data_IF_931063423064
#
_entry.id   IF_931063423064
#
_cell.length_a   1.000
_cell.length_b   1.000
_cell.length_c   1.000
_cell.angle_alpha   90.00
_cell.angle_beta   90.00
_cell.angle_gamma   90.00
#
_symmetry.space_group_name_H-M   'P 1'
#
loop_
_entity.id
_entity.type
_entity.pdbx_description
1 polymer ?
#
# COMPACT_ATOMS: atom_id res chain seq x y z
N UNK A 1 4.13 -8.81 18.17
CA UNK A 1 3.77 -8.69 19.30
C UNK A 1 5.63 -8.63 19.42
N UNK A 2 5.53 -7.16 19.90
CA UNK A 2 6.86 -6.67 20.44
C UNK A 2 6.96 -6.73 22.14
N UNK A 3 7.90 -7.42 22.76
CA UNK A 3 8.63 -7.48 23.99
C UNK A 3 7.59 -8.74 24.99
N UNK A 4 7.61 -9.74 23.82
CA UNK A 4 6.79 -11.10 24.04
C UNK A 4 8.26 -12.05 23.85
N UNK A 5 8.52 -13.07 24.73
CA UNK A 5 9.39 -14.36 24.25
C UNK A 5 8.73 -14.77 23.16
N UNK A 6 9.20 -15.26 22.28
CA UNK A 6 8.72 -15.93 20.85
C UNK A 6 8.16 -17.67 20.78
N UNK A 7 8.49 -17.84 21.94
CA UNK A 7 7.90 -19.09 22.55
C UNK A 7 6.71 -19.24 22.92
N UNK A 8 6.39 -18.06 24.09
CA UNK A 8 5.26 -17.75 24.64
C UNK A 8 4.05 -16.93 23.49
N UNK A 9 4.67 -16.23 22.77
CA UNK A 9 3.79 -16.00 21.64
C UNK A 9 3.33 -16.73 20.54
N UNK A 10 3.92 -18.53 20.56
CA UNK A 10 3.69 -19.53 19.41
C UNK A 10 2.80 -20.20 20.44
N UNK A 11 2.66 -20.74 22.01
CA UNK A 11 1.47 -20.67 23.13
C UNK A 11 0.54 -20.25 22.61
N UNK A 12 0.37 -19.22 23.10
CA UNK A 12 -0.91 -17.82 23.02
C UNK A 12 -1.77 -18.15 21.31
N UNK A 13 -0.87 -18.27 20.49
CA UNK A 13 -1.50 -18.58 19.25
C UNK A 13 -2.21 -19.88 18.80
N UNK A 14 -1.44 -20.78 19.01
CA UNK A 14 -1.72 -22.11 19.14
C UNK A 14 -2.78 -22.52 19.99
N UNK A 15 -2.89 -21.88 21.34
CA UNK A 15 -4.15 -21.86 22.09
C UNK A 15 -5.28 -21.11 21.40
N UNK A 16 -5.36 -20.29 20.61
CA UNK A 16 -6.45 -19.78 19.95
C UNK A 16 -6.34 -20.25 18.60
N UNK A 17 -5.69 -21.71 18.34
CA UNK A 17 -6.20 -22.34 17.20
C UNK A 17 -5.61 -21.43 15.85
N UNK A 18 -4.61 -20.97 15.81
CA UNK A 18 -3.17 -20.17 14.65
C UNK A 18 -1.91 -20.64 15.07
N UNK A 19 -2.03 -21.99 14.53
CA UNK A 19 -0.49 -22.10 14.73
C UNK A 19 0.63 -21.69 13.87
N UNK A 20 0.53 -20.54 13.00
CA UNK A 20 1.27 -19.62 12.62
C UNK A 20 1.28 -18.28 13.04
N UNK A 21 1.67 -17.35 13.22
CA UNK A 21 1.23 -15.68 12.96
C UNK A 21 0.53 -15.20 11.64
N UNK A 22 -0.01 -15.36 11.36
CA UNK A 22 -0.57 -14.86 9.68
C UNK A 22 -1.54 -13.76 10.20
N UNK A 23 -1.04 -12.51 8.93
CA UNK A 23 -1.36 -11.13 8.82
C UNK A 23 -2.43 -10.90 7.64
N UNK A 24 -3.31 -10.50 7.38
CA UNK A 24 -3.91 -10.45 5.69
C UNK A 24 -3.57 -9.37 5.50
N UNK A 25 -3.51 -9.00 4.56
CA UNK A 25 -2.84 -7.63 3.82
C UNK A 25 -4.55 -7.19 2.79
N UNK A 26 -5.12 -6.67 3.17
CA UNK A 26 -6.02 -6.07 2.44
C UNK A 26 -6.51 -4.62 1.34
N UNK A 27 -6.77 -4.94 0.28
CA UNK A 27 -7.02 -3.66 0.10
C UNK A 27 -8.34 -3.87 -0.50
N UNK A 28 -8.59 -2.58 -1.30
CA UNK A 28 -10.70 -2.81 -1.75
C UNK A 28 -10.78 -2.02 -2.85
N UNK A 29 -11.60 -2.58 -3.72
CA UNK A 29 -12.12 -2.42 -4.66
C UNK A 29 -13.63 -1.36 -4.75
N UNK A 30 -13.69 0.14 -5.04
CA UNK A 30 -14.86 0.71 -5.20
C UNK A 30 -15.40 1.04 -6.41
N UNK A 31 -16.59 1.01 -7.46
CA UNK A 31 -17.20 0.87 -7.94
C UNK A 31 -17.91 2.19 -7.78
N UNK A 32 -18.27 3.02 -8.29
CA UNK A 32 -18.95 3.95 -7.96
C UNK A 32 -19.19 5.22 -9.49
N UNK A 33 -20.16 5.62 -9.77
CA UNK A 33 -20.58 6.74 -11.45
C UNK A 33 -19.89 6.11 -11.91
N UNK A 34 -19.69 4.71 -12.51
CA UNK A 34 -18.64 4.63 -13.91
C UNK A 34 -17.44 4.92 -13.54
N UNK A 35 -16.86 4.83 -12.35
CA UNK A 35 -15.66 5.02 -12.06
C UNK A 35 -14.87 3.67 -11.34
N UNK A 36 -13.86 3.31 -11.00
CA UNK A 36 -13.30 2.64 -10.54
C UNK A 36 -11.82 3.42 -9.25
N UNK A 37 -12.39 3.12 -8.22
CA UNK A 37 -11.17 3.43 -6.95
C UNK A 37 -10.69 2.32 -6.47
N UNK A 38 -9.71 2.64 -6.15
CA UNK A 38 -8.54 1.56 -5.26
C UNK A 38 -8.18 1.60 -3.87
N UNK A 39 -8.74 1.13 -2.85
CA UNK A 39 -7.61 1.57 -1.21
C UNK A 39 -6.83 0.88 -1.31
N UNK A 40 -5.74 1.25 -1.07
CA UNK A 40 -4.11 0.84 -1.15
C UNK A 40 -3.90 -0.37 -2.04
N UNK A 41 -2.42 -0.30 -2.31
CA UNK A 41 -2.34 -1.65 -3.34
C UNK A 41 -1.57 -2.89 -2.82
N UNK A 42 -1.74 -3.08 -1.74
CA UNK A 42 -0.78 -4.02 -1.01
C UNK A 42 1.18 -4.33 -1.13
N UNK A 43 1.48 -5.18 -1.23
CA UNK A 43 2.80 -5.31 -0.65
C UNK A 43 3.44 -5.35 -2.04
N UNK A 44 2.84 -5.73 -3.85
CA UNK A 44 3.92 -5.35 -4.64
C UNK A 44 4.73 -7.10 -4.01
N UNK A 45 5.94 -6.76 -4.52
CA UNK A 45 7.04 -8.00 -4.10
C UNK A 45 8.35 -7.15 -3.29
N UNK A 46 8.00 -6.24 -2.13
CA UNK A 46 8.68 -5.75 -1.42
C UNK A 46 8.53 -6.81 -0.42
N UNK A 47 7.61 -7.19 0.43
CA UNK A 47 7.05 -7.97 1.66
C UNK A 47 7.71 -9.87 0.74
N UNK A 48 7.33 -10.63 1.83
CA UNK A 48 7.05 -11.94 1.38
C UNK A 48 6.22 -12.95 0.51
N UNK A 49 7.25 -13.93 -0.04
CA UNK A 49 6.36 -14.35 -1.37
C UNK A 49 4.44 -14.75 -0.98
N UNK A 50 3.95 -14.76 0.10
CA UNK A 50 2.68 -14.95 0.41
C UNK A 50 2.02 -13.87 0.33
N UNK A 51 2.66 -13.05 0.40
CA UNK A 51 2.08 -11.59 0.04
C UNK A 51 1.66 -11.37 -1.50
N UNK A 52 1.34 -9.88 -1.79
CA UNK A 52 1.32 -9.42 -3.01
C UNK A 52 0.73 -9.76 -4.15
N UNK A 53 -0.80 -9.88 -3.21
CA UNK A 53 -1.62 -10.93 -3.97
C UNK A 53 -2.50 -9.88 -5.09
N UNK A 54 -2.68 -8.59 -4.89
CA UNK A 54 -3.12 -7.84 -5.93
C UNK A 54 -3.53 -7.93 -7.39
N UNK A 55 -2.63 -8.19 -8.07
CA UNK A 55 -2.57 -8.37 -9.62
C UNK A 55 -3.68 -9.91 -9.96
N UNK A 56 -3.41 -11.01 -8.89
CA UNK A 56 -3.76 -12.22 -9.20
C UNK A 56 -5.55 -12.02 -8.66
N UNK A 57 -5.80 -10.95 -8.32
CA UNK A 57 -7.38 -10.86 -7.35
C UNK A 57 -7.57 -10.65 -8.42
N UNK A 58 -7.36 -9.17 -9.21
CA UNK A 58 -7.86 -8.35 -10.73
C UNK A 58 -7.86 -9.47 -11.27
N UNK A 59 -7.15 -10.55 -11.58
CA UNK A 59 -7.19 -11.02 -12.46
C UNK A 59 -8.51 -11.94 -12.48
N UNK A 60 -8.97 -12.78 -11.13
CA UNK A 60 -9.72 -13.28 -10.92
C UNK A 60 -10.93 -12.26 -10.60
N UNK A 61 -11.10 -10.97 -10.15
CA UNK A 61 -12.44 -10.41 -10.21
C UNK A 61 -13.01 -9.53 -11.50
N UNK A 62 -11.76 -9.76 -12.55
CA UNK A 62 -11.78 -9.36 -14.11
C UNK A 62 -11.85 -7.66 -13.88
N UNK A 63 -10.93 -7.40 -13.23
CA UNK A 63 -10.76 -5.83 -13.37
C UNK A 63 -9.38 -5.85 -14.29
N UNK A 64 -9.02 -4.42 -15.09
CA UNK A 64 -8.15 -4.15 -15.35
C UNK A 64 -7.20 -3.31 -14.70
N UNK A 65 -6.62 -2.84 -14.13
CA UNK A 65 -5.35 -2.18 -13.84
C UNK A 65 -5.21 -1.08 -14.46
N UNK A 66 -5.54 -0.79 -15.61
CA UNK A 66 -5.52 0.16 -16.61
C UNK A 66 -6.86 1.09 -16.31
N UNK A 67 -8.19 0.95 -15.71
CA UNK A 67 -9.75 0.87 -15.69
C UNK A 67 -9.36 1.92 -13.93
N UNK A 68 -8.29 1.75 -13.42
CA UNK A 68 -8.22 2.36 -12.22
C UNK A 68 -7.97 3.90 -12.37
N UNK A 69 -9.45 4.58 -11.96
CA UNK A 69 -8.95 6.25 -11.98
C UNK A 69 -8.45 6.76 -11.07
N UNK A 70 -8.56 6.07 -9.44
CA UNK A 70 -7.76 6.70 -8.22
C UNK A 70 -7.76 5.75 -7.59
N UNK A 71 -5.98 5.80 -7.01
CA UNK A 71 -5.94 5.25 -6.06
C UNK A 71 -6.05 5.95 -4.64
N UNK A 72 -6.55 5.74 -3.36
CA UNK A 72 -6.35 5.95 -2.07
C UNK A 72 -5.51 5.43 -1.18
N UNK A 73 -4.18 5.90 -1.00
CA UNK A 73 -3.29 5.49 0.26
C UNK A 73 -3.80 5.67 1.86
N UNK A 74 -4.19 4.76 2.33
CA UNK A 74 -4.07 4.71 3.97
C UNK A 74 -3.18 5.78 4.39
N UNK A 75 -1.86 4.76 3.76
CA UNK A 75 -0.65 5.37 4.05
C UNK A 75 0.70 4.85 3.65
N UNK A 76 2.14 5.58 3.48
CA UNK A 76 3.17 4.82 2.83
C UNK A 76 3.59 3.84 3.68
N UNK A 77 3.32 2.63 4.01
CA UNK A 77 3.93 1.74 4.69
C UNK A 77 3.75 0.82 2.93
N UNK A 78 5.22 -0.13 3.36
CA UNK A 78 5.13 -1.63 2.18
C UNK A 78 3.74 -2.43 1.63
N UNK A 79 3.37 -2.70 2.39
CA UNK A 79 2.16 -3.37 2.26
C UNK A 79 0.47 -3.15 2.51
N UNK A 80 0.97 -1.63 2.14
CA UNK A 80 0.31 -0.51 1.37
C UNK A 80 0.37 0.02 0.14
N UNK A 81 1.23 0.78 -0.21
CA UNK A 81 1.87 1.08 -0.95
C UNK A 81 2.82 0.83 -2.16
N UNK A 82 3.57 -0.83 -1.64
CA UNK A 82 4.32 -1.04 -2.70
C UNK A 82 3.99 -1.46 -4.11
N UNK A 83 2.76 -2.39 -4.09
CA UNK A 83 1.46 -2.17 -5.65
C UNK A 83 1.62 -1.15 -6.40
N UNK A 84 2.12 0.44 -6.11
CA UNK A 84 1.83 1.48 -7.31
C UNK A 84 3.05 1.10 -7.78
N UNK A 85 3.58 0.28 -8.07
CA UNK A 85 4.96 -0.09 -8.93
C UNK A 85 5.93 -0.87 -8.91
N UNK A 86 6.22 -1.18 -10.54
CA UNK A 86 7.31 -1.95 -10.22
C UNK A 86 8.50 -2.00 -9.59
N UNK A 87 8.95 -3.34 -8.77
CA UNK A 87 10.05 -2.93 -7.99
C UNK A 87 11.39 -2.57 -8.59
N UNK A 88 11.48 -3.10 -9.88
CA UNK A 88 12.70 -3.57 -10.23
C UNK A 88 12.86 -2.13 -11.21
N UNK A 89 11.77 -2.15 -11.83
CA UNK A 89 11.60 -0.82 -13.37
C UNK A 89 11.30 0.47 -12.68
N UNK A 90 10.64 0.17 -11.80
CA UNK A 90 9.79 1.83 -10.82
C UNK A 90 8.88 1.86 -11.89
N UNK A 91 8.38 1.24 -12.81
CA UNK A 91 7.11 1.55 -13.92
C UNK A 91 5.99 1.19 -12.81
N UNK A 92 5.09 2.38 -12.94
CA UNK A 92 3.98 2.40 -12.45
C UNK A 92 2.59 1.56 -13.16
N UNK A 93 1.57 0.96 -12.23
CA UNK A 93 0.76 0.17 -12.42
C UNK A 93 -0.45 0.63 -12.54
N UNK A 94 -0.90 1.31 -12.18
CA UNK A 94 -1.74 2.20 -12.58
C UNK A 94 -1.75 4.02 -13.45
N UNK A 95 -1.56 3.65 -14.12
CA UNK A 95 -0.80 4.83 -15.48
C UNK A 95 -1.72 5.85 -15.71
N UNK A 96 -3.18 5.81 -15.14
CA UNK A 96 -4.01 6.42 -15.42
C UNK A 96 -5.17 6.79 -14.03
N UNK A 97 -4.47 6.64 -12.94
CA UNK A 97 -4.89 6.97 -12.12
C UNK A 97 -3.98 8.12 -11.24
N UNK A 98 -5.29 9.04 -10.87
CA UNK A 98 -4.98 10.07 -9.64
C UNK A 98 -4.37 8.84 -8.63
N UNK A 99 -3.20 9.45 -7.76
CA UNK A 99 -3.07 9.01 -6.39
C UNK A 99 -2.73 9.93 -5.46
N UNK A 100 -4.08 9.62 -4.51
CA UNK A 100 -4.14 10.33 -3.21
C UNK A 100 -3.74 9.79 -1.92
N UNK A 101 -3.39 10.55 -1.29
CA UNK A 101 -3.06 10.41 0.13
C UNK A 101 -2.91 11.74 1.09
N UNK A 102 -2.89 11.86 2.28
CA UNK A 102 -2.57 12.70 3.00
C UNK A 102 -0.91 13.60 3.21
N UNK A 103 -0.90 14.92 3.08
CA UNK A 103 -0.23 15.67 2.46
C UNK A 103 1.00 15.34 3.80
N UNK A 104 0.51 15.22 5.03
CA UNK A 104 1.52 14.64 6.53
C UNK A 104 2.15 13.19 5.98
N UNK A 105 1.53 12.24 5.63
CA UNK A 105 2.44 11.11 5.39
C UNK A 105 3.40 11.65 4.57
N UNK A 106 3.15 12.08 3.27
CA UNK A 106 4.20 12.40 2.30
C UNK A 106 5.31 13.27 3.20
N UNK A 107 5.00 14.27 3.62
CA UNK A 107 5.94 14.97 4.16
C UNK A 107 6.53 14.31 5.29
N UNK A 108 6.27 13.23 5.80
CA UNK A 108 6.98 12.57 7.19
C UNK A 108 8.10 11.62 6.09
N UNK A 109 7.54 10.71 5.32
CA UNK A 109 8.34 9.76 4.91
C UNK A 109 9.12 10.40 3.39
N UNK A 110 9.32 11.58 2.91
CA UNK A 110 10.13 12.26 2.19
C UNK A 110 10.94 13.41 3.13
N UNK A 111 10.85 13.45 4.24
CA UNK A 111 11.89 13.98 4.85
C UNK A 111 13.50 12.83 5.26
N UNK A 112 14.71 13.05 5.00
CA UNK A 112 16.01 12.58 4.84
C UNK A 112 16.52 12.92 6.57
N UNK A 113 15.92 13.99 7.17
CA UNK A 113 16.60 14.03 8.29
C UNK A 113 15.86 13.13 9.61
N UNK A 114 14.58 12.59 9.19
CA UNK A 114 13.76 11.54 10.19
C UNK A 114 14.09 10.25 9.92
N UNK A 115 14.37 10.08 8.40
CA UNK A 115 15.36 8.88 7.69
C UNK A 115 16.45 8.53 8.08
N UNK A 116 17.30 9.80 8.56
CA UNK A 116 18.53 9.44 8.98
C UNK A 116 18.79 8.99 10.81
N UNK A 117 17.64 9.31 11.39
CA UNK A 117 17.33 9.25 12.67
C UNK A 117 17.04 7.79 13.33
N UNK A 118 16.68 6.85 12.42
CA UNK A 118 16.14 5.93 12.80
C UNK A 118 16.83 4.58 12.46
N UNK A 119 16.84 3.49 13.02
CA UNK A 119 17.46 2.41 12.61
C UNK A 119 17.51 1.87 11.33
N UNK A 120 18.28 1.09 11.13
CA UNK A 120 19.05 1.04 9.59
C UNK A 120 17.75 -0.51 9.24
N UNK A 121 17.17 -1.22 9.98
CA UNK A 121 16.39 -2.09 10.46
C UNK A 121 15.11 -0.98 9.75
N UNK A 122 14.98 -0.30 10.11
CA UNK A 122 13.64 0.77 9.74
C UNK A 122 13.38 1.27 8.46
N UNK A 123 14.90 2.09 8.26
CA UNK A 123 15.41 2.37 7.37
C UNK A 123 14.64 2.00 6.05
N UNK A 124 15.25 0.28 6.01
CA UNK A 124 14.27 -0.46 4.16
C UNK A 124 12.85 -0.04 4.49
N UNK A 125 12.41 0.08 5.50
CA UNK A 125 10.60 0.52 5.51
C UNK A 125 10.44 2.33 4.96
N UNK A 126 11.54 2.78 5.59
CA UNK A 126 11.36 4.16 5.24
C UNK A 126 12.50 4.47 3.66
N UNK A 127 12.59 3.36 2.85
CA UNK A 127 13.38 3.78 1.72
C UNK A 127 12.88 4.63 0.61
N UNK A 128 13.88 5.64 -0.14
CA UNK A 128 13.32 6.70 -0.47
C UNK A 128 13.34 6.08 -1.95
N UNK A 129 13.30 4.72 -1.89
CA UNK A 129 13.08 3.78 -3.19
C UNK A 129 11.95 3.48 -3.30
N UNK A 130 11.15 3.99 -2.35
CA UNK A 130 9.47 3.71 -2.40
C UNK A 130 9.09 4.86 -2.46
N UNK A 131 9.58 6.27 -2.74
CA UNK A 131 9.10 7.81 -2.79
C UNK A 131 9.90 8.35 -4.33
N UNK A 132 10.41 7.42 -4.28
CA UNK A 132 11.66 7.86 -5.96
C UNK A 132 10.63 7.52 -6.66
N UNK A 133 9.95 6.21 -6.52
CA UNK A 133 8.76 5.54 -7.69
C UNK A 133 7.67 5.62 -7.70
N UNK A 134 7.17 6.93 -6.54
CA UNK A 134 5.90 7.60 -6.49
C UNK A 134 6.47 8.96 -6.58
N UNK A 135 7.12 9.31 -6.88
CA UNK A 135 7.57 11.03 -7.47
C UNK A 135 7.36 11.06 -8.91
N UNK A 136 7.10 9.95 -10.10
CA UNK A 136 6.86 9.93 -11.05
C UNK A 136 5.38 9.95 -11.52
N UNK A 137 4.96 9.61 -10.13
CA UNK A 137 3.14 9.24 -10.55
C UNK A 137 2.91 10.65 -9.78
N UNK A 138 1.79 10.92 -10.74
CA UNK A 138 0.69 11.74 -10.29
C UNK A 138 -0.13 12.27 -8.70
N UNK A 139 0.62 12.84 -7.97
CA UNK A 139 0.17 12.71 -6.59
C UNK A 139 -0.18 13.72 -6.49
N UNK A 140 -1.81 14.25 -5.48
CA UNK A 140 -2.15 14.99 -5.25
C UNK A 140 -2.59 14.71 -3.45
N UNK A 141 -2.69 15.70 -2.90
CA UNK A 141 -2.91 16.01 -1.43
C UNK A 141 -4.25 16.42 -1.03
N UNK A 142 -4.77 16.61 -1.82
CA UNK A 142 -6.72 16.67 -2.14
C UNK A 142 -7.49 15.88 -2.98
N UNK A 143 -8.37 15.35 -2.83
CA UNK A 143 -9.39 14.74 -3.78
C UNK A 143 -9.74 15.55 -4.91
N UNK A 144 -9.19 14.92 -5.68
CA UNK A 144 -9.75 15.48 -7.32
C UNK A 144 -11.50 15.33 -7.00
N UNK A 145 -11.58 16.30 -8.50
CA UNK A 145 -13.03 16.43 -8.42
C UNK A 145 -13.53 15.22 -8.28
N UNK A 146 -12.91 14.16 -9.43
CA UNK A 146 -13.33 12.87 -9.04
C UNK A 146 -13.52 12.20 -8.02
N UNK A 147 -13.08 12.27 -6.85
CA UNK A 147 -13.44 11.69 -5.61
C UNK A 147 -14.71 12.43 -5.11
N UNK A 148 -15.07 13.30 -5.35
CA UNK A 148 -16.66 14.10 -5.10
C UNK A 148 -17.35 13.69 -5.79
N UNK A 149 -17.29 12.54 -6.86
CA UNK A 149 -18.27 11.73 -7.25
C UNK A 149 -18.27 10.49 -6.80
N UNK A 150 -18.02 10.05 -5.73
CA UNK A 150 -17.70 9.03 -4.71
C UNK A 150 -18.36 9.29 -3.75
N UNK A 151 -18.82 10.67 -2.93
CA UNK A 151 -19.98 11.57 -2.13
C UNK A 151 -21.16 10.84 -2.37
N UNK A 152 -22.06 10.92 -1.73
CA UNK A 152 -23.32 10.75 -1.52
C UNK A 152 -24.00 12.06 -1.56
N UNK A 153 -24.96 12.34 -2.21
CA UNK A 153 -25.75 13.68 -2.27
C UNK A 153 -25.93 13.56 -0.84
#
# INVERSE_FOLDING_TARGET
MQNIDPDEARNILSAQFRPARRASVNFFVIHSAGRIALIDTGCGTYLQSSAGQLFRNFQHAGIDPLDIDTVLLTHIHPDHSAGLSDRVTGKPFFPNADIVLHEKELAYWSDETLRDKISPEDRYFFSTALLNRLLPINIKSEPSAAMKAFSPE
#
